data_IF_588659352054
#
_entry.id   IF_588659352054
#
_cell.length_a   1.000
_cell.length_b   1.000
_cell.length_c   1.000
_cell.angle_alpha   90.00
_cell.angle_beta   90.00
_cell.angle_gamma   90.00
#
_symmetry.space_group_name_H-M   'P 1'
#
loop_
_entity.id
_entity.type
_entity.pdbx_description
1 polymer ?
#
# COMPACT_ATOMS: atom_id res chain seq x y z
N UNK A 1 -2.06 -34.63 18.51
CA UNK A 1 -1.86 -33.83 18.76
C UNK A 1 -1.80 -32.63 17.67
N UNK A 2 -2.78 -32.12 17.57
CA UNK A 2 -3.36 -30.87 16.38
C UNK A 2 -2.47 -29.91 16.63
N UNK A 3 -1.20 -29.59 16.13
CA UNK A 3 -0.80 -27.79 16.05
C UNK A 3 -1.52 -27.02 15.64
N UNK A 4 -1.99 -26.01 16.43
CA UNK A 4 -2.83 -25.04 15.73
C UNK A 4 -1.18 -23.47 15.70
N UNK A 5 -1.43 -24.17 13.90
CA UNK A 5 -1.50 -23.23 12.97
C UNK A 5 -1.70 -21.93 13.31
N UNK A 6 -0.82 -20.80 14.24
CA UNK A 6 -1.39 -19.57 14.20
C UNK A 6 -1.62 -18.81 13.25
N UNK A 7 -2.54 -18.53 12.08
CA UNK A 7 -2.74 -18.00 11.22
C UNK A 7 -1.95 -16.70 11.01
N UNK A 8 -1.08 -16.40 9.83
CA UNK A 8 -0.01 -14.92 10.03
C UNK A 8 -1.80 -13.61 10.49
N UNK A 9 -1.26 -13.06 11.09
CA UNK A 9 -2.46 -11.96 11.50
C UNK A 9 -1.84 -11.24 10.30
N UNK A 10 -2.90 -10.97 9.31
CA UNK A 10 -2.13 -9.85 8.05
C UNK A 10 -2.67 -8.75 8.90
N UNK A 11 -1.91 -8.23 9.35
CA UNK A 11 -2.87 -6.48 10.07
C UNK A 11 -3.09 -6.06 8.46
N UNK A 12 -4.47 -5.80 8.34
CA UNK A 12 -5.76 -5.66 7.48
C UNK A 12 -5.45 -4.19 6.92
N UNK A 13 -4.67 -3.83 6.14
CA UNK A 13 -3.66 -2.33 5.90
C UNK A 13 -5.04 -1.61 5.02
N UNK A 14 -6.17 -1.41 5.32
CA UNK A 14 -7.33 -0.97 4.87
C UNK A 14 -6.93 0.33 4.72
N UNK A 15 -7.05 1.02 3.46
CA UNK A 15 -7.07 2.74 3.30
C UNK A 15 -8.23 3.35 4.29
N UNK A 16 -7.64 4.62 4.91
CA UNK A 16 -8.90 5.05 5.76
C UNK A 16 -9.12 6.47 4.15
N UNK A 17 -10.28 6.41 3.80
CA UNK A 17 -11.08 8.19 3.13
C UNK A 17 -10.83 9.03 4.09
N UNK A 18 -10.16 10.08 4.05
CA UNK A 18 -10.14 11.46 4.90
C UNK A 18 -11.65 12.31 4.28
N UNK A 19 -11.82 13.42 4.92
CA UNK A 19 -13.14 14.45 5.01
C UNK A 19 -12.72 14.78 3.53
N UNK A 20 -11.62 15.18 2.79
CA UNK A 20 -11.20 15.58 1.43
C UNK A 20 -10.96 14.93 0.41
N UNK A 21 -11.53 13.77 0.57
CA UNK A 21 -11.28 12.78 -0.38
C UNK A 21 -10.10 12.12 -0.73
N UNK A 22 -9.06 11.99 -0.14
CA UNK A 22 -7.51 11.67 0.18
C UNK A 22 -7.91 10.13 1.11
N UNK A 23 -7.05 9.30 0.29
CA UNK A 23 -6.92 7.95 0.83
C UNK A 23 -5.30 7.94 1.74
N UNK A 24 -5.58 7.98 3.25
CA UNK A 24 -4.36 7.46 4.66
C UNK A 24 -4.27 6.01 4.46
N UNK A 25 -3.04 5.17 4.21
CA UNK A 25 -2.69 4.14 4.31
C UNK A 25 -1.13 4.06 5.05
N UNK A 26 -1.14 2.52 6.22
CA UNK A 26 -0.05 2.56 6.23
C UNK A 26 0.97 1.02 5.47
N UNK A 27 0.15 1.22 4.20
CA UNK A 27 0.79 0.35 2.78
C UNK A 27 1.91 0.82 2.45
N UNK A 28 2.61 0.07 2.07
CA UNK A 28 3.70 0.12 1.49
C UNK A 28 4.91 -0.40 0.56
N UNK A 29 5.49 0.29 -0.32
CA UNK A 29 5.39 -0.61 -1.36
C UNK A 29 4.58 -1.61 -2.44
N UNK A 30 4.55 -2.85 -2.26
CA UNK A 30 3.76 -3.73 -3.56
C UNK A 30 2.46 -4.01 -2.92
N UNK A 31 2.62 -3.67 -1.30
CA UNK A 31 0.75 -3.68 -1.38
C UNK A 31 0.20 -2.36 -1.05
N UNK A 32 0.48 -1.52 -1.97
CA UNK A 32 -0.01 0.06 -2.42
C UNK A 32 -0.31 -0.04 -3.73
N UNK A 33 0.70 -1.16 -4.43
CA UNK A 33 0.20 -1.47 -5.69
C UNK A 33 -0.69 -2.35 -6.48
N UNK A 34 -0.76 -3.40 -5.42
CA UNK A 34 -1.69 -4.64 -5.44
C UNK A 34 -3.11 -4.16 -4.79
N UNK A 35 -3.25 -2.97 -4.03
CA UNK A 35 -4.58 -2.35 -3.72
C UNK A 35 -5.00 -1.40 -4.75
N UNK A 36 -6.30 -1.95 -5.39
CA UNK A 36 -7.26 -1.45 -6.49
C UNK A 36 -7.25 0.49 -5.90
N UNK A 37 -7.83 0.43 -4.67
CA UNK A 37 -7.81 1.61 -4.32
C UNK A 37 -7.17 2.76 -4.12
N UNK A 38 -5.72 2.14 -3.71
CA UNK A 38 -4.58 2.91 -3.55
C UNK A 38 -3.92 3.05 -4.62
N UNK A 39 -3.55 2.38 -5.64
CA UNK A 39 -2.54 2.16 -6.96
C UNK A 39 -3.17 3.11 -7.73
N UNK A 40 -2.11 4.20 -8.33
CA UNK A 40 -2.71 4.91 -9.33
C UNK A 40 -1.91 4.90 -10.41
N UNK A 41 -0.91 3.40 -10.61
CA UNK A 41 -0.05 3.21 -11.82
C UNK A 41 1.36 3.78 -11.65
N UNK A 42 1.47 5.06 -12.55
CA UNK A 42 2.79 5.59 -12.72
C UNK A 42 2.50 6.60 -12.93
N UNK A 43 1.06 7.35 -12.09
CA UNK A 43 0.85 8.87 -11.86
C UNK A 43 1.21 8.91 -10.37
N UNK A 44 1.58 8.02 -9.76
CA UNK A 44 2.37 8.57 -8.36
C UNK A 44 4.00 9.37 -8.28
N UNK A 45 3.31 10.62 -7.44
CA UNK A 45 4.57 11.54 -7.92
C UNK A 45 6.02 11.31 -6.80
N UNK A 46 7.32 12.00 -7.74
CA UNK A 46 8.38 11.37 -6.34
C UNK A 46 8.69 11.41 -5.02
N UNK A 47 7.85 12.72 -4.65
CA UNK A 47 6.97 12.42 -2.93
C UNK A 47 6.62 11.72 -2.41
N UNK A 48 5.65 10.65 -3.01
CA UNK A 48 5.02 10.17 -3.27
C UNK A 48 5.53 8.62 -3.21
N UNK A 49 6.02 8.56 -4.11
CA UNK A 49 6.81 7.32 -4.52
C UNK A 49 8.12 6.65 -3.49
N UNK A 50 8.45 8.22 -3.22
CA UNK A 50 9.71 8.38 -1.55
C UNK A 50 9.22 7.98 -0.22
N UNK A 51 7.62 8.18 -0.31
CA UNK A 51 6.68 7.61 1.21
C UNK A 51 6.41 6.87 1.30
N UNK A 52 6.14 6.42 -0.10
CA UNK A 52 5.08 4.53 0.12
C UNK A 52 6.16 3.57 -0.19
N UNK A 53 7.29 4.47 -0.15
CA UNK A 53 8.44 2.76 -0.76
C UNK A 53 8.52 2.49 -2.09
N UNK A 54 7.74 3.41 -3.29
CA UNK A 54 7.94 2.80 -4.66
C UNK A 54 8.81 3.11 -5.61
N UNK A 55 9.73 3.59 -5.22
CA UNK A 55 10.92 3.99 -5.43
C UNK A 55 11.69 2.98 -5.95
N UNK A 56 11.95 2.48 -7.14
CA UNK A 56 12.55 1.72 -7.87
C UNK A 56 11.40 0.42 -8.44
N UNK A 57 10.05 0.75 -8.33
CA UNK A 57 9.44 -0.31 -8.23
C UNK A 57 8.37 0.25 -9.29
N UNK A 58 8.54 1.53 -10.12
CA UNK A 58 7.62 2.10 -10.74
C UNK A 58 9.00 2.54 -11.96
N UNK A 59 8.53 2.73 -13.39
CA UNK A 59 9.25 3.25 -14.07
C UNK A 59 9.72 4.70 -13.92
N UNK A 60 10.92 5.11 -14.35
CA UNK A 60 11.28 6.53 -14.57
C UNK A 60 10.38 7.04 -15.16
N UNK A 61 10.04 8.15 -15.26
CA UNK A 61 9.05 8.86 -16.04
C UNK A 61 10.05 9.52 -16.93
#
# INVERSE_FOLDING_TARGET
>A
MRRRVIPPLVFSTKPRRNGNGHYETFARGLAVLNSPLLNKGTAFTAEERKSLGLTGLLPPE
#
